data_IF_188246508791
#
_entry.id   IF_188246508791
#
_cell.length_a   1.000
_cell.length_b   1.000
_cell.length_c   1.000
_cell.angle_alpha   90.00
_cell.angle_beta   90.00
_cell.angle_gamma   90.00
#
_symmetry.space_group_name_H-M   'P 1'
#
loop_
_entity.id
_entity.type
_entity.pdbx_description
1 polymer ?
#
# COMPACT_ATOMS: atom_id res chain seq x y z
N UNK A 1 -24.99 -14.08 22.31
CA UNK A 1 -26.22 -13.73 21.32
C UNK A 1 -25.60 -12.91 20.45
N UNK A 2 -25.45 -11.41 20.70
CA UNK A 2 -24.70 -10.48 19.87
C UNK A 2 -23.56 -10.65 18.95
N UNK A 3 -22.59 -11.74 19.45
CA UNK A 3 -21.13 -12.00 18.75
C UNK A 3 -21.95 -13.05 18.27
N UNK A 4 -22.40 -13.43 17.71
CA UNK A 4 -23.00 -14.66 16.86
C UNK A 4 -23.80 -13.85 15.68
N UNK A 5 -24.89 -13.40 16.16
CA UNK A 5 -26.04 -12.56 15.33
C UNK A 5 -26.03 -11.49 14.44
N UNK A 6 -24.98 -10.73 15.06
CA UNK A 6 -24.67 -9.07 15.28
C UNK A 6 -23.41 -9.28 14.23
N UNK A 7 -22.44 -9.44 15.20
CA UNK A 7 -21.14 -9.00 14.62
C UNK A 7 -20.52 -10.17 13.81
N UNK A 8 -20.74 -11.94 13.33
CA UNK A 8 -20.25 -12.13 12.85
C UNK A 8 -20.99 -11.82 11.15
N UNK A 9 -22.11 -11.86 10.67
CA UNK A 9 -22.47 -11.03 9.75
C UNK A 9 -22.26 -9.65 9.60
N UNK A 10 -21.99 -8.89 10.60
CA UNK A 10 -21.52 -7.33 10.20
C UNK A 10 -19.71 -7.91 9.11
N UNK A 11 -19.33 -8.84 9.97
CA UNK A 11 -18.13 -8.84 9.75
C UNK A 11 -17.59 -9.41 8.61
N UNK A 12 -18.75 -10.41 8.09
CA UNK A 12 -18.78 -11.00 6.82
C UNK A 12 -19.07 -9.94 5.69
N UNK A 13 -20.08 -9.36 5.84
CA UNK A 13 -20.78 -8.05 4.91
C UNK A 13 -19.57 -7.11 4.42
N UNK A 14 -18.94 -6.63 6.07
CA UNK A 14 -17.18 -5.90 5.57
C UNK A 14 -16.55 -6.74 4.90
N UNK A 15 -16.55 -7.96 5.28
CA UNK A 15 -15.39 -8.18 4.25
C UNK A 15 -15.79 -8.71 2.60
N UNK A 16 -17.39 -8.79 2.40
CA UNK A 16 -17.61 -9.02 1.27
C UNK A 16 -17.19 -7.66 0.55
N UNK A 17 -17.66 -6.48 1.05
CA UNK A 17 -17.48 -5.25 0.34
C UNK A 17 -16.19 -4.85 0.13
N UNK A 18 -14.96 -5.03 1.09
CA UNK A 18 -13.60 -5.00 1.07
C UNK A 18 -13.24 -5.18 -0.27
N UNK A 19 -13.26 -6.88 -0.52
CA UNK A 19 -12.38 -8.00 -1.80
C UNK A 19 -13.41 -7.85 -2.97
N UNK A 20 -14.33 -6.90 -3.10
CA UNK A 20 -15.11 -6.91 -4.34
C UNK A 20 -14.80 -5.58 -4.83
N UNK A 21 -13.56 -4.59 -3.96
CA UNK A 21 -13.24 -3.41 -4.48
C UNK A 21 -12.20 -3.97 -5.72
N UNK A 22 -11.89 -3.34 -6.46
CA UNK A 22 -11.13 -3.15 -7.43
C UNK A 22 -9.73 -2.49 -6.91
N UNK A 23 -8.80 -3.23 -7.46
CA UNK A 23 -7.33 -2.22 -7.28
C UNK A 23 -7.13 -1.18 -7.99
N UNK A 24 -7.32 0.13 -7.53
CA UNK A 24 -6.85 1.43 -8.10
C UNK A 24 -5.74 1.68 -8.88
N UNK A 25 -5.40 2.10 -10.00
CA UNK A 25 -4.21 2.31 -10.63
C UNK A 25 -3.12 3.60 -10.21
N UNK A 26 -2.18 3.14 -9.82
CA UNK A 26 -1.49 4.20 -8.70
C UNK A 26 -1.31 5.43 -9.91
N UNK A 27 -1.30 6.75 -8.85
CA UNK A 27 -1.49 7.74 -9.59
C UNK A 27 -0.61 8.23 -10.57
N UNK A 28 -0.06 9.30 -11.01
CA UNK A 28 0.78 9.56 -12.06
C UNK A 28 2.30 9.85 -11.00
N UNK A 29 3.48 9.55 -11.25
CA UNK A 29 4.81 10.54 -10.30
C UNK A 29 5.12 11.72 -10.76
N UNK A 30 4.98 12.46 -9.29
CA UNK A 30 5.16 13.76 -8.85
C UNK A 30 6.68 13.48 -7.56
N UNK A 31 7.46 14.43 -7.85
CA UNK A 31 8.18 14.08 -6.81
C UNK A 31 7.92 15.24 -6.18
N UNK A 32 7.42 15.56 -5.01
CA UNK A 32 7.38 15.96 -3.73
C UNK A 32 8.67 15.83 -3.09
N UNK A 33 9.11 16.89 -2.74
CA UNK A 33 9.98 16.91 -1.84
C UNK A 33 10.05 16.43 -0.18
N UNK A 34 8.75 16.41 -0.14
CA UNK A 34 8.21 15.90 1.30
C UNK A 34 7.51 14.49 1.41
N UNK A 35 7.52 13.64 -0.17
CA UNK A 35 7.52 12.19 -0.02
C UNK A 35 8.71 11.91 -0.52
N UNK A 36 9.07 10.33 0.23
CA UNK A 36 10.07 9.28 -0.45
C UNK A 36 11.62 10.05 0.06
N UNK A 37 11.42 10.51 1.37
CA UNK A 37 12.37 10.98 2.00
C UNK A 37 13.61 9.75 2.09
N UNK A 38 14.62 10.07 1.84
CA UNK A 38 15.71 9.10 1.92
C UNK A 38 17.16 10.42 2.27
N UNK A 39 16.94 10.26 4.05
CA UNK A 39 18.58 11.28 4.46
C UNK A 39 19.59 10.05 5.17
N UNK A 40 18.79 8.99 5.31
CA UNK A 40 19.66 7.69 5.36
C UNK A 40 19.80 6.69 4.65
N UNK A 41 20.21 5.73 4.11
CA UNK A 41 19.94 4.33 3.52
C UNK A 41 19.54 3.48 4.46
N UNK A 42 18.06 2.77 4.37
CA UNK A 42 17.93 1.67 4.72
C UNK A 42 18.83 0.32 5.10
N UNK A 43 18.89 -0.59 6.32
CA UNK A 43 19.64 -1.47 6.57
C UNK A 43 19.86 -2.77 6.17
N UNK A 44 19.18 -2.80 4.86
CA UNK A 44 18.72 -3.93 3.90
C UNK A 44 18.67 -3.96 2.47
N UNK A 45 19.01 -4.52 1.49
CA UNK A 45 18.94 -4.30 -0.21
C UNK A 45 19.63 -3.57 -0.59
N UNK A 46 19.63 -2.73 -1.48
CA UNK A 46 19.96 -1.29 -1.68
C UNK A 46 20.30 0.01 -0.74
N UNK A 47 19.36 -0.19 0.11
CA UNK A 47 19.09 1.06 0.96
C UNK A 47 17.88 2.00 0.20
N UNK A 48 17.43 1.73 -0.45
CA UNK A 48 16.39 2.73 -1.37
C UNK A 48 15.27 2.27 -0.96
N UNK A 49 14.80 0.64 -0.89
CA UNK A 49 13.69 0.52 -1.32
C UNK A 49 13.26 -0.07 0.64
N UNK A 50 11.59 0.28 0.72
CA UNK A 50 11.26 0.17 2.20
C UNK A 50 11.50 -1.41 2.93
N UNK A 51 10.76 -1.60 3.93
CA UNK A 51 11.09 -3.17 4.18
C UNK A 51 9.46 -3.82 3.40
N UNK A 52 8.32 -3.49 3.04
CA UNK A 52 7.10 -3.38 2.26
C UNK A 52 6.69 -3.09 1.13
N UNK A 53 8.27 -3.06 0.42
CA UNK A 53 7.93 -2.11 -0.82
C UNK A 53 7.27 -3.15 -2.08
N UNK A 54 6.26 -2.26 -2.66
CA UNK A 54 5.50 -2.84 -3.80
C UNK A 54 6.04 -2.13 -5.36
N UNK A 55 6.43 -2.75 -5.93
CA UNK A 55 6.98 -1.86 -7.12
C UNK A 55 5.73 -1.51 -8.16
N UNK A 56 4.62 -1.91 -7.85
CA UNK A 56 3.35 -1.39 -8.62
C UNK A 56 2.97 0.01 -7.95
N UNK A 57 3.07 0.38 -7.15
CA UNK A 57 2.28 1.26 -5.97
C UNK A 57 3.45 2.28 -5.82
N UNK A 58 4.38 1.81 -4.95
CA UNK A 58 5.64 2.42 -4.13
C UNK A 58 6.74 3.18 -5.06
N UNK A 59 6.00 4.19 -6.19
CA UNK A 59 7.14 5.11 -6.26
C UNK A 59 8.48 5.10 -5.54
N UNK A 60 9.56 5.34 -6.19
CA UNK A 60 11.34 5.65 -5.91
C UNK A 60 10.95 6.87 -5.93
N UNK A 61 12.33 7.66 -5.18
CA UNK A 61 12.45 9.26 -5.25
C UNK A 61 12.85 9.59 -7.03
N UNK A 62 13.37 8.72 -7.83
CA UNK A 62 13.11 8.65 -9.22
C UNK A 62 11.85 8.55 -10.18
N UNK A 63 10.54 7.91 -9.42
CA UNK A 63 9.54 7.43 -10.09
C UNK A 63 9.47 6.14 -9.85
N UNK A 64 8.18 5.40 -10.33
CA UNK A 64 7.91 4.20 -10.30
C UNK A 64 8.92 2.86 -11.12
N UNK A 65 9.26 2.16 -10.90
CA UNK A 65 9.80 0.77 -11.25
C UNK A 65 9.04 0.80 -12.58
N UNK A 66 9.90 0.79 -13.43
CA UNK A 66 9.46 -0.11 -15.14
C UNK A 66 9.01 -1.44 -14.40
N UNK A 67 7.95 -1.74 -15.27
CA UNK A 67 7.60 -3.22 -15.63
C UNK A 67 8.29 -4.15 -16.68
#
# INVERSE_FOLDING_TARGET
>A
MVSLLVAMPAIALCMFNAFSAEHEHPPEFVPYEHLRIRTKRFPWGDGNKSLFHNPHVNALPDGYEEH
#
